data_IF_565378706355
#
_entry.id   IF_565378706355
#
_cell.length_a   1.000
_cell.length_b   1.000
_cell.length_c   1.000
_cell.angle_alpha   90.00
_cell.angle_beta   90.00
_cell.angle_gamma   90.00
#
_symmetry.space_group_name_H-M   'P 1'
#
loop_
_entity.id
_entity.type
_entity.pdbx_description
1 polymer ?
#
# COMPACT_ATOMS: atom_id res chain seq x y z
N UNK A 1 -9.87 -18.32 7.66
CA UNK A 1 -9.30 -17.06 6.47
C UNK A 1 -10.20 -17.24 5.44
N UNK A 2 -10.70 -16.16 4.80
CA UNK A 2 -11.72 -16.74 3.70
C UNK A 2 -10.66 -16.33 2.65
N UNK A 3 -10.33 -17.03 1.76
CA UNK A 3 -9.26 -17.11 0.32
C UNK A 3 -9.88 -15.94 -0.46
N UNK A 4 -8.95 -15.18 -0.74
CA UNK A 4 -9.05 -13.63 -1.22
C UNK A 4 -9.39 -14.26 -2.86
N UNK A 5 -10.72 -12.89 -3.17
CA UNK A 5 -11.73 -13.59 -4.32
C UNK A 5 -10.35 -13.38 -5.62
N UNK A 6 -10.52 -14.14 -6.73
CA UNK A 6 -9.24 -14.10 -7.62
C UNK A 6 -9.12 -12.40 -8.10
N UNK A 7 -9.95 -11.29 -8.29
CA UNK A 7 -10.18 -10.28 -8.13
C UNK A 7 -9.29 -9.41 -7.19
N UNK A 8 -8.95 -9.61 -6.17
CA UNK A 8 -8.36 -9.14 -5.40
C UNK A 8 -6.59 -9.78 -5.35
N UNK A 9 -6.45 -10.56 -5.79
CA UNK A 9 -4.85 -11.44 -6.21
C UNK A 9 -4.53 -10.64 -7.23
N UNK A 10 -5.80 -9.99 -8.31
CA UNK A 10 -5.07 -9.95 -9.35
C UNK A 10 -4.63 -8.83 -8.98
N UNK A 11 -5.70 -7.93 -8.33
CA UNK A 11 -5.44 -6.34 -7.82
C UNK A 11 -3.81 -6.46 -7.17
N UNK A 12 -4.05 -7.01 -6.25
CA UNK A 12 -2.26 -7.53 -5.25
C UNK A 12 -1.04 -7.23 -6.36
N UNK A 13 -1.05 -8.10 -7.60
CA UNK A 13 0.46 -8.48 -8.55
C UNK A 13 0.34 -6.71 -9.32
N UNK A 14 -1.00 -6.33 -9.50
CA UNK A 14 -0.61 -4.45 -9.98
C UNK A 14 0.17 -3.95 -8.99
N UNK A 15 -0.64 -3.98 -7.74
CA UNK A 15 0.06 -3.11 -6.56
C UNK A 15 1.43 -3.49 -6.56
N UNK A 16 2.01 -4.83 -6.71
CA UNK A 16 3.19 -5.28 -6.43
C UNK A 16 4.52 -4.59 -8.15
N UNK A 17 3.68 -4.59 -9.32
CA UNK A 17 4.61 -3.47 -9.99
C UNK A 17 5.02 -2.74 -10.14
N UNK A 18 3.61 -1.75 -9.05
CA UNK A 18 3.63 -0.44 -8.96
C UNK A 18 5.21 -0.19 -7.94
N UNK A 19 4.52 -1.04 -6.69
CA UNK A 19 5.50 -0.74 -5.70
C UNK A 19 6.91 -0.97 -6.15
N UNK A 20 7.02 -1.91 -7.05
CA UNK A 20 8.09 -2.18 -7.70
C UNK A 20 8.51 -1.01 -8.73
N UNK A 21 7.94 -0.34 -9.02
CA UNK A 21 8.40 1.12 -10.04
C UNK A 21 8.65 2.29 -8.93
N UNK A 22 8.70 2.02 -7.84
CA UNK A 22 9.16 3.11 -7.10
C UNK A 22 7.73 4.02 -6.50
N UNK A 23 6.52 3.55 -6.33
CA UNK A 23 5.13 3.92 -6.51
C UNK A 23 4.91 3.25 -5.08
N UNK A 24 4.08 4.02 -4.18
CA UNK A 24 4.02 3.70 -2.84
C UNK A 24 2.57 4.52 -2.52
N UNK A 25 2.00 3.87 -1.45
CA UNK A 25 0.67 3.51 -1.39
C UNK A 25 0.72 4.46 0.00
N UNK A 26 -0.22 5.84 0.56
CA UNK A 26 -0.45 6.28 1.43
C UNK A 26 -1.66 6.26 2.25
N UNK A 27 -2.00 6.42 3.09
CA UNK A 27 -3.20 6.68 4.03
C UNK A 27 -3.35 8.20 4.92
N UNK A 28 -4.30 8.63 4.00
CA UNK A 28 -4.58 10.27 4.76
C UNK A 28 -5.09 10.15 6.17
N UNK A 29 -5.04 11.23 6.87
CA UNK A 29 -5.59 11.32 7.62
C UNK A 29 -6.95 11.15 8.10
N UNK A 30 -7.90 10.74 6.88
CA UNK A 30 -9.60 10.34 6.99
C UNK A 30 -9.13 8.42 7.07
N UNK A 31 -8.24 8.38 6.64
CA UNK A 31 -7.49 6.81 6.71
C UNK A 31 -7.92 6.65 5.55
N UNK A 32 -8.00 6.84 4.52
CA UNK A 32 -8.02 7.10 2.64
C UNK A 32 -6.76 5.97 2.59
N UNK A 33 -6.67 5.64 1.50
CA UNK A 33 -5.57 5.04 1.25
C UNK A 33 -5.57 5.35 -0.64
N UNK A 34 -4.17 6.50 -1.02
CA UNK A 34 -4.04 6.14 -2.17
C UNK A 34 -2.67 6.23 -2.58
N UNK A 35 -2.05 6.29 -3.92
CA UNK A 35 -0.92 6.38 -4.56
C UNK A 35 -0.61 7.46 -4.85
N UNK A 36 0.92 7.81 -3.46
CA UNK A 36 1.40 9.23 -3.75
C UNK A 36 1.83 9.84 -5.43
N UNK A 37 1.96 8.91 -6.00
CA UNK A 37 2.69 9.65 -7.68
C UNK A 37 1.15 9.49 -8.35
N UNK A 38 0.08 9.24 -7.97
CA UNK A 38 -0.73 9.37 -9.20
C UNK A 38 -2.32 10.07 -8.47
N UNK A 39 -2.09 10.31 -7.04
CA UNK A 39 -3.40 10.48 -6.12
C UNK A 39 -4.45 9.82 -6.09
N UNK A 40 -4.37 8.70 -7.11
CA UNK A 40 -5.54 7.50 -7.15
C UNK A 40 -5.70 7.02 -6.25
N UNK A 41 -7.05 6.66 -5.90
CA UNK A 41 -7.69 6.05 -4.85
C UNK A 41 -7.10 4.40 -4.97
N UNK A 42 -6.16 4.24 -3.74
CA UNK A 42 -5.47 2.42 -3.21
C UNK A 42 -7.02 2.04 -3.09
N UNK A 43 -7.42 0.07 -3.36
CA UNK A 43 -8.58 -0.37 -2.81
C UNK A 43 -8.00 -1.18 -1.58
N UNK A 44 -8.53 -0.38 -0.49
CA UNK A 44 -8.23 -0.88 1.01
C UNK A 44 -7.94 -2.43 0.95
N UNK A 45 -9.64 -3.09 0.49
CA UNK A 45 -9.42 -3.84 0.57
C UNK A 45 -8.15 -5.02 0.25
N UNK A 46 -7.27 -4.86 -0.89
CA UNK A 46 -6.33 -5.08 -1.48
C UNK A 46 -5.16 -4.49 -1.08
N UNK A 47 -5.04 -3.50 -0.15
CA UNK A 47 -3.87 -3.22 0.36
C UNK A 47 -4.27 -4.42 1.92
N UNK A 48 -5.04 -4.12 2.62
CA UNK A 48 -5.13 -5.24 3.87
C UNK A 48 -4.88 -6.35 3.66
N UNK A 49 -5.52 -7.10 2.46
CA UNK A 49 -5.03 -8.53 2.23
C UNK A 49 -3.27 -8.34 1.67
N UNK A 50 -2.94 -7.55 1.13
CA UNK A 50 -1.08 -7.71 0.64
C UNK A 50 -0.30 -7.33 2.13
N UNK A 51 -1.33 -6.68 3.21
CA UNK A 51 -0.41 -6.46 4.84
C UNK A 51 -0.40 -8.30 5.42
N UNK A 52 -2.38 -8.13 5.10
CA UNK A 52 -2.20 -9.91 5.60
C UNK A 52 -1.59 -10.71 5.62
N UNK A 53 -0.48 -10.68 4.01
CA UNK A 53 0.07 -11.50 2.88
C UNK A 53 1.56 -11.06 3.38
N UNK A 54 1.92 -10.44 4.56
CA UNK A 54 3.35 -9.89 4.70
C UNK A 54 3.90 -9.39 3.38
N UNK A 55 3.02 -8.81 2.16
CA UNK A 55 3.53 -8.10 0.57
C UNK A 55 3.46 -6.82 1.28
N UNK A 56 2.86 -6.26 1.77
CA UNK A 56 3.23 -4.94 2.51
C UNK A 56 3.35 -4.43 3.75
N UNK A 57 3.96 -3.47 4.18
CA UNK A 57 4.33 -3.27 5.47
C UNK A 57 4.22 -1.44 5.73
N UNK A 58 3.14 -1.35 6.74
CA UNK A 58 2.89 0.03 7.21
C UNK A 58 4.47 0.20 7.90
N UNK A 59 4.97 1.40 7.03
CA UNK A 59 5.66 2.01 8.03
C UNK A 59 5.24 3.75 8.67
N UNK A 60 5.48 3.73 9.62
CA UNK A 60 5.58 4.65 10.25
C UNK A 60 6.71 5.65 10.07
N UNK A 61 6.56 6.14 8.54
CA UNK A 61 7.48 7.07 7.97
C UNK A 61 7.23 7.96 7.96
N UNK A 62 7.74 8.98 9.38
CA UNK A 62 7.66 10.15 8.96
C UNK A 62 8.81 10.74 8.37
N UNK A 63 8.76 10.76 7.13
CA UNK A 63 9.96 11.16 5.76
C UNK A 63 9.90 12.43 5.86
N UNK A 64 8.79 12.92 5.97
CA UNK A 64 8.74 15.09 5.83
C UNK A 64 8.29 15.52 6.92
N UNK A 65 8.50 15.30 8.39
CA UNK A 65 8.08 15.73 9.42
C UNK A 65 6.45 16.60 9.42
N UNK A 66 5.67 16.50 8.44
CA UNK A 66 4.60 16.79 8.44
C UNK A 66 3.34 15.70 8.26
N UNK A 67 3.16 15.96 10.28
CA UNK A 67 1.75 14.89 10.70
C UNK A 67 0.37 15.34 9.96
N UNK A 68 0.56 15.79 8.56
CA UNK A 68 -0.68 15.86 8.13
C UNK A 68 -1.09 15.01 6.80
N UNK A 69 0.34 14.44 6.46
CA UNK A 69 0.42 13.30 5.34
C UNK A 69 0.28 11.72 5.46
N UNK A 70 0.01 11.18 6.48
CA UNK A 70 -0.51 9.87 6.17
C UNK A 70 0.62 8.96 6.39
N UNK A 71 0.19 7.63 7.11
CA UNK A 71 0.52 6.64 7.01
C UNK A 71 1.40 5.86 5.87
N UNK A 72 2.90 5.78 5.15
CA UNK A 72 3.08 5.25 4.33
C UNK A 72 3.16 3.73 4.47
N UNK A 73 2.30 2.90 3.68
CA UNK A 73 2.10 1.62 3.14
C UNK A 73 3.05 1.17 1.85
N UNK A 74 4.12 1.09 2.29
CA UNK A 74 4.54 0.29 0.93
C UNK A 74 6.46 0.67 0.68
N UNK A 75 6.70 -0.12 1.50
CA UNK A 75 8.46 -0.30 0.57
C UNK A 75 8.36 -1.83 0.83
N UNK A 76 8.48 -2.88 0.08
CA UNK A 76 8.80 -4.14 -0.55
C UNK A 76 10.45 -3.88 0.37
N UNK A 77 10.56 -4.07 1.50
CA UNK A 77 12.07 -4.95 1.61
C UNK A 77 12.52 -6.28 0.92
N UNK A 78 12.97 -6.03 -0.41
CA UNK A 78 13.73 -6.76 -0.96
C UNK A 78 14.87 -7.15 0.22
N UNK A 79 14.92 -8.40 0.72
CA UNK A 79 15.83 -8.86 1.48
C UNK A 79 16.77 -9.17 -0.02
N UNK A 80 17.53 -8.66 0.29
CA UNK A 80 18.96 -9.27 -1.03
C UNK A 80 20.07 -8.10 -1.09
#
# INVERSE_FOLDING_TARGET
>A
MTAPSKTIARAAERYRQRLAKGDFIVRDSAGQMFWQNTGRPAAARTVRFMLDSNQLFERDTDIFGDFAHGQTIGKELCDG
#
